data_IF_196570870200
#
_entry.id   IF_196570870200
#
_cell.length_a   1.000
_cell.length_b   1.000
_cell.length_c   1.000
_cell.angle_alpha   90.00
_cell.angle_beta   90.00
_cell.angle_gamma   90.00
#
_symmetry.space_group_name_H-M   'P 1'
#
loop_
_entity.id
_entity.type
_entity.pdbx_description
1 polymer ?
#
# COMPACT_ATOMS: atom_id res chain seq x y z
N UNK A 1 8.91 24.54 16.45
CA UNK A 1 7.51 23.56 16.02
C UNK A 1 7.93 22.37 15.11
N UNK A 2 7.78 21.21 15.72
CA UNK A 2 7.75 19.84 15.13
C UNK A 2 6.59 19.69 13.84
N UNK A 3 6.88 19.98 12.61
CA UNK A 3 6.88 19.80 11.60
C UNK A 3 6.06 18.32 11.36
N UNK A 4 5.15 17.64 12.42
CA UNK A 4 4.99 16.04 12.27
C UNK A 4 4.15 15.71 10.54
N UNK A 5 5.33 15.81 9.63
CA UNK A 5 4.89 15.27 8.18
C UNK A 5 3.39 14.34 8.44
N UNK A 6 2.48 14.64 7.36
CA UNK A 6 1.72 13.49 7.66
C UNK A 6 2.19 12.33 7.89
N UNK A 7 2.30 11.55 9.04
CA UNK A 7 2.32 10.14 9.38
C UNK A 7 2.18 9.23 8.12
N UNK A 8 3.39 9.35 7.54
CA UNK A 8 3.62 8.56 6.51
C UNK A 8 3.66 7.55 6.35
N UNK A 9 2.15 6.54 5.50
CA UNK A 9 1.61 5.71 5.77
C UNK A 9 2.54 4.43 5.79
N UNK A 10 2.57 3.36 6.05
CA UNK A 10 3.32 2.38 6.25
C UNK A 10 3.34 1.55 5.00
N UNK A 11 2.06 1.40 4.73
CA UNK A 11 2.13 0.30 3.51
C UNK A 11 1.50 1.48 2.30
N UNK A 12 1.54 0.67 0.78
CA UNK A 12 1.01 1.64 -0.12
C UNK A 12 1.35 0.90 -1.44
N UNK A 13 0.48 0.84 -2.24
CA UNK A 13 0.25 -0.16 -3.31
C UNK A 13 0.84 0.54 -4.57
N UNK A 14 1.81 -0.39 -5.22
CA UNK A 14 2.09 0.10 -6.32
C UNK A 14 2.33 -1.11 -7.63
N UNK A 15 2.79 -0.35 -8.95
CA UNK A 15 2.27 -1.60 -9.95
C UNK A 15 3.82 -1.60 -10.05
N UNK A 16 4.40 -2.98 -10.53
CA UNK A 16 5.88 -2.98 -10.52
C UNK A 16 5.71 -4.28 -12.31
N UNK A 17 6.83 -4.94 -12.98
CA UNK A 17 6.93 -5.55 -14.14
C UNK A 17 5.97 -6.30 -13.79
N UNK A 18 6.11 -7.45 -12.89
CA UNK A 18 5.35 -8.65 -12.98
C UNK A 18 3.78 -8.54 -12.78
N UNK A 19 3.28 -7.32 -12.19
CA UNK A 19 1.63 -7.20 -11.35
C UNK A 19 2.06 -6.12 -10.38
N UNK A 20 0.63 -6.36 -9.43
CA UNK A 20 0.73 -4.79 -8.16
C UNK A 20 1.17 -5.73 -7.32
N UNK A 21 1.17 -5.02 -6.38
CA UNK A 21 2.17 -5.19 -4.58
C UNK A 21 1.73 -3.95 -4.09
N UNK A 22 1.34 -4.50 -2.78
CA UNK A 22 2.18 -3.72 -1.47
C UNK A 22 3.01 -3.82 -1.18
N UNK A 23 3.30 -2.45 -0.59
CA UNK A 23 4.91 -1.99 -0.18
C UNK A 23 4.81 -1.78 1.29
N UNK A 24 5.75 -2.34 2.01
CA UNK A 24 5.50 -2.05 3.59
C UNK A 24 7.28 -0.92 3.22
N UNK A 25 6.87 0.15 3.97
CA UNK A 25 8.32 1.03 3.87
C UNK A 25 9.25 0.37 5.02
N UNK A 26 8.77 -0.25 5.82
CA UNK A 26 9.51 -0.52 7.15
C UNK A 26 10.11 -1.94 7.11
N UNK A 27 9.66 -2.78 6.21
CA UNK A 27 10.34 -4.05 5.61
C UNK A 27 11.09 -3.65 4.67
N UNK A 28 11.00 -2.27 3.65
CA UNK A 28 11.49 -1.72 2.38
C UNK A 28 11.18 -3.10 1.41
N UNK A 29 10.44 -3.49 1.19
CA UNK A 29 9.92 -4.54 0.26
C UNK A 29 8.26 -5.04 0.08
N UNK A 30 7.53 -6.04 -0.35
CA UNK A 30 6.21 -6.50 -0.28
C UNK A 30 5.88 -7.02 1.39
N UNK A 31 4.49 -6.52 1.20
CA UNK A 31 4.21 -6.48 2.81
C UNK A 31 3.64 -8.14 2.64
N UNK A 32 3.65 -8.45 4.29
CA UNK A 32 3.49 -9.84 4.44
C UNK A 32 1.74 -9.76 5.13
N UNK A 33 1.15 -10.28 3.96
CA UNK A 33 -0.59 -10.12 4.56
C UNK A 33 -1.05 -11.68 5.13
N UNK A 34 -0.93 -11.87 6.22
CA UNK A 34 -1.33 -13.43 6.94
C UNK A 34 -0.06 -13.94 6.04
N UNK A 35 0.35 -14.86 5.67
CA UNK A 35 1.11 -15.98 5.38
C UNK A 35 1.87 -15.48 4.09
N UNK A 36 1.12 -14.87 3.25
CA UNK A 36 1.81 -14.38 1.70
C UNK A 36 2.03 -13.45 1.41
N UNK A 37 3.10 -13.17 0.57
CA UNK A 37 3.67 -11.96 0.07
C UNK A 37 2.66 -11.15 -1.21
N UNK A 38 2.44 -9.92 -0.50
CA UNK A 38 1.70 -9.05 -1.73
C UNK A 38 2.22 -8.67 -2.69
N UNK A 39 2.67 -9.49 -3.39
CA UNK A 39 3.86 -9.15 -4.32
C UNK A 39 2.85 -9.77 -5.88
N UNK A 40 3.32 -9.40 -6.87
CA UNK A 40 2.87 -10.23 -8.16
C UNK A 40 0.99 -10.04 -8.23
N UNK A 41 0.63 -9.28 -7.71
CA UNK A 41 -1.07 -9.46 -7.65
C UNK A 41 -1.98 -8.89 -8.85
N UNK A 42 -2.70 -9.32 -9.36
CA UNK A 42 -3.76 -8.94 -10.06
C UNK A 42 -4.15 -7.72 -9.49
N UNK A 43 -5.05 -6.56 -10.32
CA UNK A 43 -5.28 -5.09 -10.17
C UNK A 43 -6.66 -5.48 -9.18
N UNK A 44 -7.71 -6.38 -9.23
CA UNK A 44 -8.27 -7.17 -8.56
C UNK A 44 -8.08 -7.46 -7.04
N UNK A 45 -7.31 -8.05 -6.96
CA UNK A 45 -6.42 -8.46 -5.71
C UNK A 45 -6.19 -7.31 -4.66
N UNK A 46 -5.17 -6.46 -5.75
CA UNK A 46 -4.39 -5.42 -4.91
C UNK A 46 -5.69 -4.28 -4.64
N UNK A 47 -6.67 -4.34 -5.05
CA UNK A 47 -8.05 -3.38 -4.70
C UNK A 47 -8.50 -4.29 -3.50
N UNK A 48 -9.29 -5.74 -3.52
CA UNK A 48 -9.08 -5.86 -2.46
C UNK A 48 -7.88 -5.74 -0.74
N UNK A 49 -6.85 -5.91 -1.06
CA UNK A 49 -5.71 -5.30 0.03
C UNK A 49 -6.07 -3.89 0.30
N UNK A 50 -6.22 -3.64 -0.61
CA UNK A 50 -6.51 -2.04 -0.24
C UNK A 50 -7.96 -2.00 0.83
N UNK A 51 -8.69 -2.37 0.24
CA UNK A 51 -9.71 -2.34 0.85
C UNK A 51 -9.59 -3.01 2.41
N UNK A 52 -9.36 -4.25 2.84
CA UNK A 52 -8.86 -4.64 3.65
C UNK A 52 -7.78 -3.74 4.48
N UNK A 53 -7.18 -3.09 3.84
CA UNK A 53 -5.88 -2.09 5.02
C UNK A 53 -6.99 -0.52 5.26
N UNK A 54 -7.99 -0.15 4.32
CA UNK A 54 -8.44 0.94 4.96
C UNK A 54 -9.87 0.55 6.19
N UNK A 55 -9.93 -0.31 6.04
CA UNK A 55 -11.12 -0.91 6.83
C UNK A 55 -10.53 -1.20 8.42
N UNK A 56 -9.29 -1.24 8.65
CA UNK A 56 -8.81 -1.44 9.40
C UNK A 56 -8.40 -0.02 10.39
N UNK A 57 -9.03 -0.10 11.76
CA UNK A 57 -9.08 1.27 12.39
C UNK A 57 -7.67 1.98 12.82
N UNK A 58 -6.82 1.41 12.67
CA UNK A 58 -5.51 1.56 13.06
C UNK A 58 -4.68 2.70 11.57
N UNK A 59 -6.01 3.08 10.89
CA UNK A 59 -5.77 3.54 9.76
C UNK A 59 -4.59 4.32 9.79
N UNK A 60 -3.71 5.12 10.18
CA UNK A 60 -2.57 5.98 9.94
C UNK A 60 -1.86 5.17 8.87
N UNK A 61 -2.30 4.45 7.82
CA UNK A 61 -1.41 3.32 7.42
C UNK A 61 -1.54 3.63 5.84
N UNK A 62 -2.50 4.13 5.16
CA UNK A 62 -2.65 4.85 4.11
C UNK A 62 -3.21 6.59 3.58
N UNK A 63 -1.99 7.26 3.41
CA UNK A 63 -2.27 8.63 3.38
C UNK A 63 -2.11 8.22 1.65
N UNK A 64 -3.55 7.86 1.55
CA UNK A 64 -4.21 8.60 -0.14
C UNK A 64 -4.43 9.42 -0.59
N UNK A 65 -2.73 9.43 -1.04
CA UNK A 65 -2.59 10.70 -1.61
C UNK A 65 -3.86 11.03 -2.78
N UNK A 66 -4.18 12.08 -2.54
CA UNK A 66 -5.81 12.90 -3.35
C UNK A 66 -5.43 12.48 -5.15
N UNK A 67 -4.58 11.87 -5.47
CA UNK A 67 -4.89 11.57 -6.90
C UNK A 67 -3.40 10.36 -6.78
N UNK A 68 -4.74 9.22 -7.13
CA UNK A 68 -4.13 8.21 -7.47
C UNK A 68 -4.54 8.01 -8.68
N UNK A 69 -4.16 8.58 -9.78
CA UNK A 69 -3.89 8.29 -11.09
C UNK A 69 -2.94 7.07 -11.58
N UNK A 70 -3.81 6.36 -12.08
CA UNK A 70 -3.01 4.75 -12.47
C UNK A 70 -1.90 5.32 -13.32
N UNK A 71 -0.89 5.69 -12.44
CA UNK A 71 0.59 5.82 -13.19
C UNK A 71 1.02 4.25 -13.96
N UNK A 72 0.46 3.97 -15.17
CA UNK A 72 1.34 3.34 -15.96
C UNK A 72 2.98 4.65 -16.12
N UNK A 73 3.87 3.42 -15.92
CA UNK A 73 5.37 4.05 -16.39
C UNK A 73 5.42 4.23 -18.10
#
# INVERSE_FOLDING_TARGET
MSERAPSQSRFFIRQGAKGWMVYDRERRGPALIGAEWASDLTMAQAERVKQMLISQPDGEGLTLSRGFIWRTV
#
